data_IF_290650328941
#
_entry.id   IF_290650328941
#
_cell.length_a   1.000
_cell.length_b   1.000
_cell.length_c   1.000
_cell.angle_alpha   90.00
_cell.angle_beta   90.00
_cell.angle_gamma   90.00
#
_symmetry.space_group_name_H-M   'P 1'
#
loop_
_entity.id
_entity.type
_entity.pdbx_description
1 polymer ?
#
# COMPACT_ATOMS: atom_id res chain seq x y z
N UNK A 1 30.33 11.13 21.92
CA UNK A 1 29.07 10.78 20.75
C UNK A 1 29.18 11.13 19.52
N UNK A 2 30.42 11.36 19.21
CA UNK A 2 30.56 12.56 18.00
C UNK A 2 31.22 11.83 15.96
N UNK A 3 31.66 9.97 16.91
CA UNK A 3 32.40 9.56 15.92
C UNK A 3 31.09 8.21 15.06
N UNK A 4 30.19 8.17 16.11
CA UNK A 4 29.51 6.75 15.80
C UNK A 4 28.26 7.26 15.14
N UNK A 5 27.88 8.19 15.71
CA UNK A 5 26.40 8.78 14.77
C UNK A 5 26.71 9.55 13.58
N UNK A 6 27.99 10.21 13.41
CA UNK A 6 28.58 10.93 12.38
C UNK A 6 28.77 9.28 11.19
N UNK A 7 29.35 8.80 11.74
CA UNK A 7 29.82 6.99 10.55
C UNK A 7 28.01 6.67 10.26
N UNK A 8 27.38 6.84 11.07
CA UNK A 8 25.90 6.25 10.65
C UNK A 8 25.12 7.09 9.74
N UNK A 9 25.40 8.21 10.14
CA UNK A 9 24.82 8.95 9.06
C UNK A 9 25.15 8.69 7.64
N UNK A 10 26.44 8.49 7.17
CA UNK A 10 27.45 8.57 6.15
C UNK A 10 26.92 7.38 5.66
N UNK A 11 26.61 6.20 6.36
CA UNK A 11 26.21 4.58 6.18
C UNK A 11 24.66 4.79 5.99
N UNK A 12 23.78 5.94 6.11
CA UNK A 12 22.18 5.55 5.97
C UNK A 12 22.51 5.91 4.42
N UNK A 13 23.14 7.00 4.32
CA UNK A 13 22.63 7.52 2.37
C UNK A 13 23.62 6.67 1.59
N UNK A 14 25.04 5.93 2.12
CA UNK A 14 25.31 5.52 1.19
C UNK A 14 24.47 4.03 0.85
N UNK A 15 23.58 3.76 1.82
CA UNK A 15 22.66 2.49 1.80
C UNK A 15 21.65 2.89 0.86
N UNK A 16 21.18 4.01 0.91
CA UNK A 16 19.72 4.57 -0.06
C UNK A 16 20.39 4.60 -1.79
N UNK A 17 21.88 4.88 -1.55
CA UNK A 17 22.43 5.36 -3.16
C UNK A 17 22.68 3.79 -3.65
N UNK A 18 22.63 3.11 -2.75
CA UNK A 18 23.42 1.33 -2.91
C UNK A 18 21.86 0.70 -3.76
N UNK A 19 20.76 1.13 -3.04
CA UNK A 19 19.83 -0.09 -3.12
C UNK A 19 19.31 0.95 -4.99
N UNK A 20 19.44 2.11 -4.69
CA UNK A 20 18.85 2.71 -6.09
C UNK A 20 19.76 1.97 -7.46
N UNK A 21 21.00 1.73 -7.18
CA UNK A 21 21.94 1.14 -8.24
C UNK A 21 22.12 -0.28 -8.27
N UNK A 22 21.65 -1.01 -7.25
CA UNK A 22 21.24 -2.39 -7.17
C UNK A 22 19.79 -2.45 -7.97
N UNK A 23 18.91 -1.83 -8.01
CA UNK A 23 17.61 -1.43 -8.64
C UNK A 23 17.89 -1.26 -10.28
N UNK A 24 18.66 -0.95 -10.74
CA UNK A 24 18.90 -0.51 -11.78
C UNK A 24 19.75 -1.11 -12.74
N UNK A 25 20.96 -1.92 -11.90
CA UNK A 25 21.05 -3.08 -12.48
C UNK A 25 20.69 -4.69 -12.31
N UNK A 26 18.86 -4.52 -11.78
CA UNK A 26 18.75 -5.68 -11.60
C UNK A 26 18.35 -6.70 -10.30
N UNK A 27 19.26 -6.19 -9.79
CA UNK A 27 19.64 -6.80 -8.27
C UNK A 27 18.47 -6.55 -7.30
N UNK A 28 17.05 -6.72 -7.73
CA UNK A 28 15.89 -6.38 -6.30
C UNK A 28 16.13 -6.87 -5.13
N UNK A 29 16.43 -8.05 -4.63
CA UNK A 29 16.78 -8.27 -3.75
C UNK A 29 18.33 -7.64 -3.29
N UNK A 30 18.82 -7.48 -3.66
CA UNK A 30 20.40 -6.32 -2.80
C UNK A 30 19.55 -5.70 -2.52
N UNK A 31 18.78 -4.59 -3.46
CA UNK A 31 18.19 -3.24 -3.31
C UNK A 31 17.56 -3.18 -2.10
N UNK A 32 16.20 -4.17 -2.10
CA UNK A 32 15.30 -4.28 -0.89
C UNK A 32 16.30 -4.89 0.70
N UNK A 33 17.02 -5.29 0.28
CA UNK A 33 17.96 -5.31 1.33
C UNK A 33 18.70 -4.05 2.01
N UNK A 34 18.99 -3.43 0.88
CA UNK A 34 20.27 -2.33 1.29
C UNK A 34 18.86 -1.25 1.79
N UNK A 35 17.83 -0.84 1.19
CA UNK A 35 16.54 -0.06 1.49
C UNK A 35 16.28 -0.20 3.23
N UNK A 36 15.97 -1.71 3.58
CA UNK A 36 15.72 -2.29 5.06
C UNK A 36 16.75 -1.77 6.04
N UNK A 37 18.12 -2.14 5.00
CA UNK A 37 19.03 -1.44 6.23
C UNK A 37 19.17 -0.13 6.17
N UNK A 38 19.17 0.26 5.48
CA UNK A 38 18.91 2.01 5.61
C UNK A 38 17.56 2.38 6.46
N UNK A 39 16.61 1.88 6.34
CA UNK A 39 15.26 2.17 7.12
C UNK A 39 15.85 1.58 8.81
N UNK A 40 16.72 0.66 8.71
CA UNK A 40 17.03 0.27 10.25
C UNK A 40 17.85 1.48 10.63
N UNK A 41 19.11 2.33 10.30
CA UNK A 41 20.14 3.06 10.61
C UNK A 41 19.63 4.05 10.96
N UNK A 42 18.17 4.82 9.95
CA UNK A 42 17.57 5.76 10.39
C UNK A 42 16.76 5.88 11.35
N UNK A 43 15.84 4.82 11.45
CA UNK A 43 14.67 4.23 13.00
C UNK A 43 16.13 4.82 14.12
N UNK A 44 17.25 4.09 13.80
CA UNK A 44 18.00 3.84 15.47
C UNK A 44 18.74 5.66 15.43
N UNK A 45 18.76 6.18 14.42
CA UNK A 45 19.03 7.58 14.66
C UNK A 45 18.65 8.83 14.79
N UNK A 46 17.05 8.13 14.60
CA UNK A 46 16.01 8.49 14.99
C UNK A 46 15.34 10.14 14.07
N UNK A 47 15.72 9.75 12.46
CA UNK A 47 15.87 10.35 11.14
C UNK A 47 14.81 9.97 10.72
N UNK A 48 13.44 10.88 10.41
CA UNK A 48 12.24 10.50 10.38
C UNK A 48 12.73 10.87 8.58
N UNK A 49 13.46 11.96 8.00
CA UNK A 49 13.65 11.93 6.75
C UNK A 49 14.28 10.93 5.69
N UNK A 50 15.16 10.29 6.58
CA UNK A 50 15.96 8.84 6.00
C UNK A 50 15.10 7.82 6.00
N UNK A 51 13.97 7.50 6.82
CA UNK A 51 13.09 6.70 6.92
C UNK A 51 11.91 6.88 5.70
N UNK A 52 11.62 8.10 5.88
CA UNK A 52 10.60 8.26 5.20
C UNK A 52 11.19 8.19 3.63
N UNK A 53 12.51 7.83 3.11
CA UNK A 53 13.04 7.77 2.20
C UNK A 53 13.44 6.76 1.64
N UNK A 54 13.80 5.59 2.59
CA UNK A 54 14.05 4.23 2.71
C UNK A 54 12.66 3.46 2.11
N UNK A 55 11.14 4.08 2.96
CA UNK A 55 9.64 3.66 3.05
C UNK A 55 10.15 3.81 1.21
N UNK A 56 9.77 5.01 0.85
CA UNK A 56 9.69 5.46 -0.52
C UNK A 56 10.36 4.22 -1.26
N UNK A 57 11.78 3.83 -1.34
CA UNK A 57 12.25 3.07 -2.31
C UNK A 57 12.08 1.46 -1.93
N UNK A 58 11.69 1.01 -1.21
CA UNK A 58 11.12 0.01 -1.04
C UNK A 58 10.03 -0.17 -2.00
N UNK A 59 8.86 0.81 -1.43
CA UNK A 59 7.55 0.64 -2.28
C UNK A 59 7.76 0.46 -3.56
N UNK A 60 9.05 1.60 -4.33
CA UNK A 60 8.82 2.07 -5.73
C UNK A 60 9.59 0.19 -6.08
N UNK A 61 10.51 -0.06 -5.64
CA UNK A 61 10.89 -1.60 -5.94
C UNK A 61 9.74 -2.80 -6.06
N UNK A 62 9.03 -2.67 -4.84
CA UNK A 62 7.23 -3.65 -4.67
C UNK A 62 6.45 -3.07 -6.08
N UNK A 63 6.08 -1.83 -6.01
CA UNK A 63 5.28 -1.68 -7.10
C UNK A 63 5.79 -1.89 -8.73
N UNK A 64 7.19 -1.36 -9.23
CA UNK A 64 7.61 -1.64 -10.42
C UNK A 64 8.14 -2.95 -10.91
N UNK A 65 8.87 -3.35 -9.33
CA UNK A 65 9.95 -4.37 -10.19
C UNK A 65 9.07 -5.63 -9.97
N UNK A 66 8.96 -6.08 -8.70
CA UNK A 66 8.08 -7.01 -7.96
C UNK A 66 6.89 -7.11 -8.10
N UNK A 67 6.09 -6.36 -8.85
CA UNK A 67 4.69 -6.58 -9.17
C UNK A 67 3.48 -6.97 -7.95
N UNK A 68 3.96 -6.21 -6.80
CA UNK A 68 3.26 -5.98 -5.80
C UNK A 68 2.75 -4.93 -5.06
N UNK A 69 1.90 -4.22 -5.79
CA UNK A 69 1.84 -2.97 -6.35
C UNK A 69 0.77 -2.49 -4.26
N UNK A 70 -0.08 -3.51 -4.19
CA UNK A 70 -0.48 -3.67 -3.02
C UNK A 70 0.04 -3.55 -1.56
N UNK A 71 1.28 -3.93 -1.38
CA UNK A 71 2.34 -3.74 -0.30
C UNK A 71 3.09 -2.62 -0.23
N UNK A 72 3.17 -1.96 -1.18
CA UNK A 72 4.02 -0.72 -1.86
C UNK A 72 3.30 0.32 -0.98
N UNK A 73 1.55 0.37 -1.14
CA UNK A 73 0.75 1.20 -0.62
C UNK A 73 1.16 1.24 1.12
N UNK A 74 0.81 0.33 1.96
CA UNK A 74 1.13 0.05 3.48
C UNK A 74 2.27 0.71 3.56
N UNK A 75 3.88 0.80 2.77
CA UNK A 75 4.76 1.38 2.87
C UNK A 75 4.60 3.20 2.26
N UNK A 76 4.42 3.59 1.43
CA UNK A 76 4.17 4.94 1.11
C UNK A 76 3.29 5.52 2.18
N UNK A 77 2.22 5.22 2.49
CA UNK A 77 0.95 5.66 3.27
C UNK A 77 2.03 6.15 4.92
N UNK A 78 3.22 4.71 5.29
CA UNK A 78 3.76 4.63 6.29
C UNK A 78 4.51 6.25 6.23
N UNK A 79 5.46 6.36 5.18
CA UNK A 79 6.19 7.37 4.94
C UNK A 79 5.40 8.74 4.97
N UNK A 80 4.00 8.94 4.30
CA UNK A 80 3.54 10.02 4.24
C UNK A 80 2.67 10.53 5.68
N UNK A 81 2.90 9.26 6.88
CA UNK A 81 2.33 9.61 8.23
C UNK A 81 3.38 10.26 9.03
N UNK A 82 4.78 9.90 8.20
CA UNK A 82 5.83 10.41 8.99
C UNK A 82 6.03 11.72 8.15
N UNK A 83 5.91 11.85 7.19
CA UNK A 83 6.47 13.18 6.61
C UNK A 83 5.51 14.25 7.22
N UNK A 84 3.96 14.03 7.49
CA UNK A 84 2.77 15.11 8.06
C UNK A 84 3.26 15.50 9.45
N UNK A 85 3.81 14.25 9.81
CA UNK A 85 3.96 14.51 11.74
C UNK A 85 5.15 15.21 12.01
N UNK A 86 6.32 15.00 11.49
CA UNK A 86 7.15 15.87 11.14
C UNK A 86 7.74 17.41 10.55
N UNK A 87 6.43 17.27 9.28
CA UNK A 87 6.19 18.43 8.71
C UNK A 87 7.44 18.63 7.78
N UNK A 88 7.49 17.69 7.20
CA UNK A 88 8.43 17.87 5.93
C UNK A 88 7.65 17.43 4.75
N UNK A 89 7.54 18.82 4.21
CA UNK A 89 7.14 18.90 2.53
C UNK A 89 7.71 18.51 1.26
N UNK A 90 8.71 19.09 1.42
CA UNK A 90 9.90 18.39 0.41
C UNK A 90 9.83 16.47 0.44
N UNK A 91 9.89 15.59 1.62
CA UNK A 91 9.67 14.39 1.60
C UNK A 91 8.41 13.77 0.85
N UNK A 92 7.47 14.58 1.01
CA UNK A 92 5.88 14.34 0.81
C UNK A 92 6.14 14.84 -0.94
N UNK A 93 6.64 15.67 -1.25
CA UNK A 93 6.70 16.03 -2.61
C UNK A 93 7.66 14.63 -3.73
N UNK A 94 8.48 13.85 -2.61
CA UNK A 94 9.51 12.30 -3.14
C UNK A 94 8.51 11.50 -3.43
N UNK A 95 7.80 11.69 -2.42
CA UNK A 95 6.52 9.61 -1.65
C UNK A 95 5.69 10.46 -2.97
N UNK A 96 5.00 11.58 -3.50
CA UNK A 96 3.34 12.26 -4.33
C UNK A 96 3.51 10.95 -5.93
N UNK A 97 5.06 11.06 -6.88
CA UNK A 97 5.05 10.28 -7.93
C UNK A 97 5.19 8.85 -7.76
N UNK A 98 5.35 8.59 -6.58
CA UNK A 98 5.57 7.10 -6.49
C UNK A 98 3.81 6.37 -5.55
N UNK A 99 3.45 7.28 -4.98
CA UNK A 99 1.81 7.47 -4.48
C UNK A 99 0.92 6.92 -5.32
N UNK A 100 1.40 7.99 -6.60
CA UNK A 100 0.34 8.00 -7.59
C UNK A 100 0.20 6.70 -8.71
N UNK A 101 1.90 6.60 -8.83
CA UNK A 101 1.78 5.33 -9.74
C UNK A 101 1.41 4.11 -8.69
N UNK A 102 1.63 4.17 -7.67
CA UNK A 102 1.40 2.70 -7.00
C UNK A 102 -0.35 2.84 -6.90
N UNK A 103 -1.08 3.80 -6.79
CA UNK A 103 -2.32 3.52 -6.97
C UNK A 103 -2.96 3.72 -8.84
N UNK A 104 -2.63 3.59 -9.87
CA UNK A 104 -2.37 3.35 -11.18
C UNK A 104 -1.91 2.24 -11.52
N UNK A 105 -1.23 1.46 -10.63
CA UNK A 105 -1.12 -0.16 -11.21
C UNK A 105 -2.05 -1.29 -10.47
N UNK A 106 -2.39 -0.47 -8.59
CA UNK A 106 -3.69 -1.51 -7.76
C UNK A 106 -5.23 -0.98 -8.95
N UNK A 107 -5.37 -0.04 -9.41
CA UNK A 107 -6.62 0.53 -9.81
C UNK A 107 -6.59 -0.52 -11.44
N UNK A 108 -5.24 -0.40 -12.18
CA UNK A 108 -5.31 -1.19 -13.08
C UNK A 108 -5.21 -3.07 -12.91
N UNK A 109 -4.73 -3.52 -11.91
CA UNK A 109 -4.87 -4.46 -11.32
C UNK A 109 -6.16 -5.30 -10.99
N UNK A 110 -7.29 -4.01 -10.07
CA UNK A 110 -8.69 -4.44 -9.58
C UNK A 110 -9.22 -4.23 -11.04
N UNK A 111 -9.08 -3.61 -12.01
CA UNK A 111 -9.75 -3.66 -13.72
C UNK A 111 -9.46 -5.14 -14.26
N UNK A 112 -8.26 -5.45 -13.96
CA UNK A 112 -7.69 -7.15 -14.37
C UNK A 112 -8.81 -8.31 -13.87
N UNK A 113 -8.68 -8.11 -12.49
CA UNK A 113 -9.16 -8.83 -12.16
C UNK A 113 -10.85 -8.77 -11.58
N UNK A 114 -11.31 -7.78 -12.21
CA UNK A 114 -12.82 -7.82 -12.54
C UNK A 114 -13.35 -8.35 -13.67
N UNK A 115 -12.19 -8.07 -14.70
CA UNK A 115 -12.77 -8.72 -16.07
C UNK A 115 -12.53 -10.16 -16.24
N UNK A 116 -11.32 -10.76 -15.32
CA UNK A 116 -11.43 -12.28 -15.75
C UNK A 116 -12.14 -13.05 -14.44
N UNK A 117 -13.48 -12.02 -13.63
CA UNK A 117 -14.10 -12.95 -13.06
C UNK A 117 -13.70 -13.05 -11.43
N UNK A 118 -12.26 -13.14 -10.95
CA UNK A 118 -11.93 -12.82 -9.74
C UNK A 118 -11.75 -12.39 -8.52
N UNK A 119 -12.84 -12.60 -8.15
CA UNK A 119 -13.92 -11.71 -7.25
C UNK A 119 -12.84 -12.07 -5.62
N UNK A 120 -12.38 -13.09 -5.68
CA UNK A 120 -11.15 -12.81 -4.36
C UNK A 120 -10.31 -11.88 -4.15
N UNK A 121 -9.16 -11.81 -5.58
CA UNK A 121 -8.54 -11.00 -5.88
C UNK A 121 -8.91 -9.46 -5.75
N UNK A 122 -10.02 -9.19 -5.94
CA UNK A 122 -10.40 -7.68 -5.98
C UNK A 122 -11.01 -7.56 -4.40
N UNK A 123 -11.51 -8.19 -3.71
CA UNK A 123 -11.77 -8.41 -2.37
C UNK A 123 -10.70 -8.32 -1.45
N UNK A 124 -9.52 -9.02 -1.68
CA UNK A 124 -8.24 -8.76 -1.30
C UNK A 124 -7.47 -7.41 -0.88
N UNK A 125 -7.56 -7.31 -2.47
CA UNK A 125 -6.92 -5.80 -3.05
C UNK A 125 -7.56 -4.13 -2.54
N UNK A 126 -8.70 -4.73 -2.32
CA UNK A 126 -10.08 -3.49 -1.70
C UNK A 126 -9.48 -3.43 -0.29
N UNK A 127 -9.79 -4.86 0.29
CA UNK A 127 -9.54 -5.10 1.97
C UNK A 127 -7.73 -5.00 2.17
N UNK A 128 -6.98 -4.26 1.83
CA UNK A 128 -5.64 -4.26 1.54
C UNK A 128 -5.81 -2.59 1.78
N UNK A 129 -6.44 -2.06 0.99
CA UNK A 129 -6.19 -0.53 0.65
C UNK A 129 -7.32 -0.40 2.35
N UNK A 130 -8.44 -1.05 2.44
CA UNK A 130 -9.34 -0.26 3.35
C UNK A 130 -8.45 -0.43 4.80
N UNK A 131 -8.06 -1.51 4.97
CA UNK A 131 -6.81 -1.68 6.08
C UNK A 131 -5.92 -0.80 6.67
N UNK A 132 -5.16 -0.21 5.42
CA UNK A 132 -3.90 0.68 5.08
C UNK A 132 -5.00 2.04 5.88
N UNK A 133 -6.19 2.23 5.10
CA UNK A 133 -6.85 3.86 5.02
C UNK A 133 -7.10 3.66 7.03
N UNK A 134 -8.02 2.39 7.56
CA UNK A 134 -8.49 2.21 8.73
C UNK A 134 -7.21 2.54 9.87
N UNK A 135 -6.38 1.74 9.84
CA UNK A 135 -5.07 2.06 10.85
C UNK A 135 -3.94 3.33 10.90
N UNK A 136 -4.83 4.69 9.85
CA UNK A 136 -4.27 5.66 9.37
C UNK A 136 -5.16 6.60 10.06
N UNK A 137 -6.63 6.49 10.70
CA UNK A 137 -7.39 7.49 11.06
C UNK A 137 -8.10 8.42 9.86
N UNK A 138 -8.12 8.00 8.84
CA UNK A 138 -8.77 8.52 7.97
C UNK A 138 -9.60 7.80 7.38
N UNK A 139 -10.31 7.09 8.26
CA UNK A 139 -11.82 6.45 7.71
C UNK A 139 -12.49 6.41 8.99
N UNK A 140 -13.30 7.17 9.23
CA UNK A 140 -14.68 6.89 10.17
C UNK A 140 -15.40 5.97 9.63
N UNK A 141 -15.36 4.79 10.28
CA UNK A 141 -16.24 3.60 9.56
C UNK A 141 -15.48 2.30 10.08
N UNK A 142 -16.47 1.21 10.21
CA UNK A 142 -15.70 -0.33 11.10
C UNK A 142 -15.43 -1.14 9.20
N UNK A 143 -13.93 -1.80 9.67
CA UNK A 143 -13.76 -2.06 8.63
C UNK A 143 -14.98 -3.88 8.57
N UNK A 144 -14.54 -3.89 6.57
CA UNK A 144 -15.54 -5.10 6.66
C UNK A 144 -14.67 -6.18 7.07
N UNK A 145 -15.39 -7.21 7.92
CA UNK A 145 -14.63 -8.26 8.24
C UNK A 145 -14.35 -9.42 7.47
N UNK A 146 -12.98 -9.66 7.10
CA UNK A 146 -12.78 -10.77 6.64
C UNK A 146 -12.74 -11.99 7.43
N UNK A 147 -14.32 -12.58 7.78
CA UNK A 147 -14.19 -13.91 8.03
C UNK A 147 -14.31 -14.53 7.58
N UNK A 148 -13.25 -15.42 6.55
CA UNK A 148 -13.65 -16.82 6.02
C UNK A 148 -14.84 -17.92 7.12
N UNK A 149 -15.85 -18.35 6.52
CA UNK A 149 -16.45 -19.49 7.29
C UNK A 149 -17.83 -19.00 7.72
N UNK A 150 -18.46 -19.32 7.22
CA UNK A 150 -20.71 -19.50 7.53
C UNK A 150 -21.00 -18.64 6.61
N UNK A 151 -21.92 -18.82 5.89
CA UNK A 151 -23.41 -18.64 4.74
C UNK A 151 -24.51 -18.02 5.96
N UNK A 152 -24.48 -16.86 5.75
CA UNK A 152 -26.39 -16.56 5.82
C UNK A 152 -26.83 -15.06 5.96
N UNK A 153 -27.40 -14.56 5.06
CA UNK A 153 -28.27 -13.39 4.72
C UNK A 153 -27.50 -11.96 5.15
N UNK A 154 -26.83 -11.73 6.74
CA UNK A 154 -26.42 -10.43 7.18
C UNK A 154 -25.29 -10.16 6.41
N UNK A 155 -24.25 -10.31 5.12
CA UNK A 155 -23.98 -9.54 4.16
C UNK A 155 -24.91 -8.90 3.31
N UNK A 156 -26.23 -9.28 2.97
CA UNK A 156 -27.13 -7.92 2.20
C UNK A 156 -27.10 -7.09 2.55
N UNK A 157 -27.40 -6.49 4.01
CA UNK A 157 -28.18 -5.49 4.59
C UNK A 157 -26.94 -4.43 5.04
N UNK A 158 -25.44 -5.00 4.82
CA UNK A 158 -24.34 -4.03 5.14
C UNK A 158 -24.02 -3.62 3.48
N UNK A 159 -24.28 -4.32 2.74
CA UNK A 159 -23.66 -4.19 1.28
C UNK A 159 -24.59 -3.31 0.40
N UNK A 160 -25.99 -2.99 1.12
CA UNK A 160 -27.10 -1.83 0.53
C UNK A 160 -26.71 -0.85 1.22
N UNK A 161 -26.29 -0.75 2.31
CA UNK A 161 -25.43 0.61 2.65
C UNK A 161 -24.31 1.03 2.17
N UNK A 162 -23.62 0.27 1.87
CA UNK A 162 -22.48 0.69 1.22
C UNK A 162 -22.88 1.34 -0.43
N UNK A 163 -24.02 0.60 -0.87
CA UNK A 163 -24.46 1.33 -2.23
C UNK A 163 -24.95 2.38 -2.66
N UNK A 164 -25.55 3.32 -1.48
CA UNK A 164 -25.98 4.59 -1.54
C UNK A 164 -24.97 5.44 -0.93
N UNK A 165 -24.02 5.03 -0.05
CA UNK A 165 -22.99 6.16 0.57
C UNK A 165 -22.02 6.27 -1.06
N UNK A 166 -21.89 5.53 -1.59
CA UNK A 166 -20.37 5.13 -2.59
C UNK A 166 -20.93 5.91 -4.31
N UNK A 167 -22.04 6.58 -4.43
CA UNK A 167 -22.45 7.23 -5.38
C UNK A 167 -22.39 6.63 -7.08
N UNK A 168 -22.15 5.31 -7.20
CA UNK A 168 -22.12 3.83 -8.37
C UNK A 168 -23.41 3.80 -8.99
N UNK A 169 -23.82 5.20 -10.11
CA UNK A 169 -25.18 4.79 -10.54
C UNK A 169 -25.07 4.03 -11.42
N UNK A 170 -24.81 2.72 -11.64
CA UNK A 170 -24.76 1.93 -13.13
C UNK A 170 -24.69 0.52 -12.83
N UNK A 171 -24.88 -0.02 -11.83
CA UNK A 171 -24.94 -1.34 -11.13
C UNK A 171 -26.58 -1.94 -10.83
N UNK A 172 -27.12 -2.30 -12.23
CA UNK A 172 -28.43 -2.86 -11.86
C UNK A 172 -28.80 -4.00 -10.97
N UNK A 173 -29.39 -3.84 -9.99
CA UNK A 173 -29.61 -5.09 -8.79
C UNK A 173 -29.85 -6.18 -9.40
N UNK A 174 -29.93 -6.39 -10.74
CA UNK A 174 -29.99 -8.13 -11.28
C UNK A 174 -29.32 -8.83 -11.58
N UNK A 175 -28.13 -7.68 -11.34
CA UNK A 175 -26.66 -8.60 -11.85
C UNK A 175 -26.00 -9.17 -10.68
N UNK A 176 -26.29 -8.33 -9.93
CA UNK A 176 -25.58 -8.64 -8.47
C UNK A 176 -26.14 -9.61 -7.95
N UNK A 177 -27.39 -9.94 -7.81
CA UNK A 177 -28.59 -10.83 -7.42
C UNK A 177 -28.14 -12.39 -8.08
N UNK A 178 -27.75 -12.16 -9.54
CA UNK A 178 -27.81 -13.51 -10.01
C UNK A 178 -26.36 -13.86 -9.90
N UNK A 179 -25.18 -13.07 -9.84
CA UNK A 179 -23.69 -13.62 -9.29
C UNK A 179 -23.81 -14.55 -8.25
N UNK A 180 -24.56 -14.39 -7.09
CA UNK A 180 -25.16 -14.98 -6.32
C UNK A 180 -25.87 -16.74 -6.18
N UNK A 181 -26.43 -16.21 -7.10
CA UNK A 181 -27.49 -17.23 -7.53
C UNK A 181 -26.55 -18.51 -8.33
N UNK A 182 -25.47 -18.42 -9.12
CA UNK A 182 -25.14 -18.88 -9.85
C UNK A 182 -23.72 -19.43 -9.04
N UNK A 183 -23.26 -18.90 -7.79
CA UNK A 183 -22.29 -19.44 -6.84
C UNK A 183 -22.69 -20.91 -5.39
N UNK A 184 -23.77 -21.47 -5.72
CA UNK A 184 -25.03 -22.12 -5.29
C UNK A 184 -25.74 -23.07 -5.90
N UNK A 185 -25.19 -24.03 -6.38
CA UNK A 185 -25.52 -24.91 -7.23
C UNK A 185 -23.96 -25.91 -7.47
#
# INVERSE_FOLDING_TARGET
MSRETGNRSALQVGLGIRAVLLAARGDLDGAMAASREQERVCRELNDPWGVGVSLRNQALLLAKHLRRPQEAVALLAEACQLARQHQLPRLMEQIQPVSDLTKSLVDDLVHVCRQSGDQESVLASLAHQARVQYDRGMRKGPLPRSRSKSRSAASCAALTHWKSASGIRHISSTIWANSIGQCLS
#
